data_IF_167057861236
#
_entry.id   IF_167057861236
#
_cell.length_a   1.000
_cell.length_b   1.000
_cell.length_c   1.000
_cell.angle_alpha   90.00
_cell.angle_beta   90.00
_cell.angle_gamma   90.00
#
_symmetry.space_group_name_H-M   'P 1'
#
loop_
_entity.id
_entity.type
_entity.pdbx_description
1 polymer ?
#
# COMPACT_ATOMS: atom_id res chain seq x y z
N UNK A 1 -6.22 -13.59 -19.77
CA UNK A 1 -6.31 -14.06 -21.75
C UNK A 1 -7.44 -14.21 -21.33
N UNK A 2 -7.35 -14.11 -23.33
CA UNK A 2 -8.93 -14.94 -23.69
C UNK A 2 -8.21 -15.10 -24.81
N UNK A 3 -8.37 -16.35 -25.27
CA UNK A 3 -8.47 -16.68 -26.58
C UNK A 3 -9.12 -17.26 -27.59
N UNK A 4 -9.64 -16.47 -28.83
CA UNK A 4 -10.58 -16.75 -29.56
C UNK A 4 -10.23 -17.79 -30.60
N UNK A 5 -11.05 -18.46 -31.04
CA UNK A 5 -10.95 -19.73 -31.55
C UNK A 5 -12.16 -19.69 -32.60
N UNK A 6 -11.98 -20.20 -34.12
CA UNK A 6 -12.05 -21.07 -34.66
C UNK A 6 -13.08 -22.10 -34.91
N UNK A 7 -14.17 -22.87 -34.96
CA UNK A 7 -14.84 -24.03 -35.15
C UNK A 7 -14.56 -24.80 -36.42
N UNK A 8 -13.72 -24.72 -37.37
CA UNK A 8 -13.62 -25.30 -38.75
C UNK A 8 -12.83 -26.00 -38.66
N UNK A 9 -12.95 -27.21 -39.27
CA UNK A 9 -12.05 -28.36 -39.36
C UNK A 9 -10.66 -27.95 -39.87
N UNK A 10 -10.36 -26.59 -40.95
CA UNK A 10 -9.68 -25.93 -41.34
C UNK A 10 -8.65 -25.85 -40.79
N UNK A 11 -9.00 -24.95 -39.62
CA UNK A 11 -8.21 -24.41 -38.56
C UNK A 11 -8.14 -24.74 -37.08
N UNK A 12 -8.05 -26.41 -36.92
CA UNK A 12 -7.93 -27.24 -36.21
C UNK A 12 -6.30 -27.29 -35.41
N UNK A 13 -5.27 -27.48 -36.30
CA UNK A 13 -4.07 -27.24 -36.13
C UNK A 13 -4.15 -25.80 -35.18
N UNK A 14 -4.17 -25.05 -35.78
CA UNK A 14 -4.19 -23.18 -35.01
C UNK A 14 -4.68 -23.03 -33.65
N UNK A 15 -6.08 -23.79 -33.84
CA UNK A 15 -6.81 -23.97 -32.62
C UNK A 15 -5.73 -24.37 -31.48
N UNK A 16 -5.79 -26.31 -31.94
CA UNK A 16 -4.64 -26.61 -30.86
C UNK A 16 -3.90 -26.07 -30.25
N UNK A 17 -3.17 -25.09 -31.21
CA UNK A 17 -1.85 -24.24 -30.73
C UNK A 17 -2.01 -23.30 -29.55
N UNK A 18 -3.35 -22.69 -30.48
CA UNK A 18 -3.73 -21.35 -29.29
C UNK A 18 -4.47 -22.12 -27.85
N UNK A 19 -4.60 -23.25 -27.91
CA UNK A 19 -5.45 -23.70 -26.71
C UNK A 19 -3.91 -24.32 -26.02
N UNK A 20 -3.26 -24.97 -26.74
CA UNK A 20 -1.99 -25.42 -26.10
C UNK A 20 -1.32 -24.44 -25.10
N UNK A 21 -1.11 -23.29 -26.31
CA UNK A 21 -0.45 -21.29 -25.31
C UNK A 21 -1.26 -21.00 -23.95
N UNK A 22 -2.79 -21.26 -24.07
CA UNK A 22 -3.49 -20.58 -23.19
C UNK A 22 -3.52 -21.89 -21.88
N UNK A 23 -3.51 -23.17 -21.82
CA UNK A 23 -2.89 -23.64 -21.32
C UNK A 23 -1.78 -23.29 -19.70
N UNK A 24 -0.44 -23.35 -20.61
CA UNK A 24 0.65 -22.80 -20.41
C UNK A 24 0.49 -21.06 -19.56
N UNK A 25 -0.13 -20.24 -20.31
CA UNK A 25 -0.52 -19.36 -19.82
C UNK A 25 -1.26 -19.33 -18.32
N UNK A 26 -2.37 -20.09 -18.30
CA UNK A 26 -3.13 -20.25 -17.11
C UNK A 26 -2.40 -20.48 -15.56
N UNK A 27 -1.18 -21.08 -15.75
CA UNK A 27 -0.24 -21.77 -15.14
C UNK A 27 0.84 -20.58 -14.77
N UNK A 28 0.96 -19.04 -15.34
CA UNK A 28 1.56 -18.29 -14.68
C UNK A 28 1.11 -17.51 -13.84
N UNK A 29 1.78 -17.72 -12.48
CA UNK A 29 1.77 -17.01 -11.13
C UNK A 29 1.87 -15.58 -11.27
N UNK A 30 0.66 -14.92 -11.26
CA UNK A 30 1.06 -13.26 -11.27
C UNK A 30 1.25 -12.61 -8.97
N UNK A 31 1.85 -12.07 -9.08
CA UNK A 31 1.81 -11.64 -7.84
C UNK A 31 1.35 -10.01 -7.77
N UNK A 32 -0.16 -9.81 -8.11
CA UNK A 32 0.08 -8.83 -7.74
C UNK A 32 0.06 -8.12 -6.68
N UNK A 33 0.37 -6.67 -6.80
CA UNK A 33 0.54 -5.72 -5.35
C UNK A 33 0.06 -4.38 -6.09
N UNK A 34 -0.61 -3.98 -5.13
CA UNK A 34 -1.21 -2.46 -4.78
C UNK A 34 -0.19 -1.29 -5.03
N UNK A 35 0.42 -1.27 -6.09
CA UNK A 35 1.14 0.05 -6.38
C UNK A 35 0.68 1.25 -5.73
N UNK A 36 0.69 1.58 -4.23
CA UNK A 36 0.41 2.57 -3.77
C UNK A 36 1.80 3.87 -3.99
N UNK A 37 1.38 4.56 -3.96
CA UNK A 37 2.13 5.87 -4.09
C UNK A 37 3.23 5.91 -2.69
N UNK A 38 4.82 6.00 -3.05
CA UNK A 38 5.53 5.55 -1.93
C UNK A 38 5.50 6.80 -1.10
N UNK A 39 5.18 8.00 -1.20
CA UNK A 39 4.69 9.05 -0.28
C UNK A 39 3.68 9.15 0.84
N UNK A 40 2.42 8.64 -0.25
CA UNK A 40 1.22 8.35 0.24
C UNK A 40 1.29 7.11 1.29
N UNK A 41 1.72 5.84 1.15
CA UNK A 41 2.44 5.39 1.78
C UNK A 41 3.19 5.72 3.21
N UNK A 42 3.42 6.15 2.63
CA UNK A 42 5.08 6.99 4.16
C UNK A 42 4.13 8.05 4.68
N UNK A 43 3.16 8.55 4.42
CA UNK A 43 2.38 9.61 4.89
C UNK A 43 1.50 8.98 5.98
N UNK A 44 0.91 7.88 5.51
CA UNK A 44 0.26 6.81 6.01
C UNK A 44 0.97 6.42 7.57
N UNK A 45 2.01 5.51 7.49
CA UNK A 45 2.40 4.91 8.60
C UNK A 45 2.84 5.94 9.75
N UNK A 46 3.49 7.34 9.17
CA UNK A 46 3.86 8.08 9.67
C UNK A 46 2.71 8.93 10.70
N UNK A 47 1.10 9.09 9.98
CA UNK A 47 0.32 9.42 10.68
C UNK A 47 -0.33 8.32 12.15
N UNK A 48 -0.45 7.15 11.40
CA UNK A 48 -0.50 6.22 12.30
C UNK A 48 0.35 5.50 13.30
N UNK A 49 1.58 6.64 13.46
CA UNK A 49 2.53 6.18 14.18
C UNK A 49 2.42 6.85 15.45
N UNK A 50 2.05 8.53 14.28
CA UNK A 50 1.80 9.66 15.42
C UNK A 50 0.89 9.63 16.49
N UNK A 51 -0.33 8.82 15.70
CA UNK A 51 -1.65 8.66 16.65
C UNK A 51 -1.30 7.64 17.74
N UNK A 52 -0.41 6.50 17.66
CA UNK A 52 0.09 5.75 18.16
C UNK A 52 0.56 6.50 19.39
N UNK A 53 1.77 7.10 19.00
CA UNK A 53 2.61 7.70 20.28
C UNK A 53 1.52 8.48 21.04
N UNK A 54 0.59 9.51 20.45
CA UNK A 54 -0.21 10.41 21.13
C UNK A 54 -0.97 9.59 21.99
N UNK A 55 -1.33 8.81 21.95
CA UNK A 55 -2.33 7.30 22.76
C UNK A 55 -1.29 6.84 23.93
N UNK A 56 -0.29 6.46 23.26
CA UNK A 56 1.04 6.11 24.74
C UNK A 56 1.08 7.25 25.46
N UNK A 57 1.54 8.64 24.99
CA UNK A 57 1.35 9.77 25.59
C UNK A 57 0.27 10.05 26.57
N UNK A 58 -1.32 10.14 26.31
CA UNK A 58 -1.79 10.59 26.57
C UNK A 58 -2.35 9.17 28.13
N UNK A 59 -2.20 7.92 27.73
CA UNK A 59 -2.41 7.09 28.84
C UNK A 59 -1.65 7.21 30.32
N UNK A 60 -0.25 7.56 29.87
CA UNK A 60 0.23 7.94 31.07
C UNK A 60 0.60 9.14 31.57
N UNK A 61 -1.06 10.08 31.09
CA UNK A 61 -0.92 11.02 32.08
C UNK A 61 -0.03 12.43 31.75
N UNK A 62 0.58 12.28 30.64
CA UNK A 62 1.12 13.46 29.64
C UNK A 62 0.61 13.82 28.92
N UNK A 63 -0.60 14.73 28.94
CA UNK A 63 -1.29 16.08 28.18
C UNK A 63 -0.55 16.52 27.50
N UNK A 64 -0.30 16.33 26.04
CA UNK A 64 0.09 17.06 24.88
C UNK A 64 0.65 18.93 25.49
N UNK A 65 -0.52 19.18 26.65
CA UNK A 65 -0.20 20.69 26.72
C UNK A 65 0.50 20.80 27.85
N UNK A 66 1.18 19.91 28.53
CA UNK A 66 1.97 19.80 29.99
C UNK A 66 3.77 19.80 28.68
N UNK A 67 3.76 19.89 27.96
CA UNK A 67 4.56 19.36 26.70
C UNK A 67 5.40 21.09 26.19
N UNK A 68 3.78 21.51 26.21
CA UNK A 68 3.83 22.67 25.34
C UNK A 68 4.06 23.83 26.35
N UNK A 69 3.76 23.54 27.77
CA UNK A 69 3.92 24.39 28.89
C UNK A 69 5.07 24.63 29.27
N UNK A 70 6.28 23.31 29.06
CA UNK A 70 7.32 22.88 29.57
C UNK A 70 8.25 23.62 28.27
N UNK A 71 7.51 23.74 27.21
CA UNK A 71 8.73 24.36 26.16
C UNK A 71 8.61 25.78 25.52
N UNK A 72 7.75 26.35 26.29
CA UNK A 72 6.97 27.71 26.36
C UNK A 72 7.18 28.67 27.35
N UNK A 73 8.84 27.85 28.26
CA UNK A 73 8.85 29.31 29.15
C UNK A 73 10.30 29.54 29.15
N UNK A 74 10.85 30.08 28.17
CA UNK A 74 12.24 30.93 28.66
C UNK A 74 11.47 32.36 28.39
N UNK A 75 11.17 33.45 29.26
CA UNK A 75 11.33 34.18 30.06
C UNK A 75 12.64 34.29 29.47
N UNK A 76 12.96 35.18 28.64
CA UNK A 76 13.96 36.04 28.64
C UNK A 76 14.01 37.45 29.46
N UNK A 77 14.04 37.90 30.58
CA UNK A 77 14.17 38.84 31.23
C UNK A 77 14.76 40.39 30.22
N UNK A 78 14.01 41.30 29.44
CA UNK A 78 14.28 42.62 28.57
C UNK A 78 15.14 43.45 29.46
N UNK A 79 16.54 43.38 29.26
CA UNK A 79 17.10 44.50 29.40
C UNK A 79 16.73 45.17 28.72
#
# INVERSE_FOLDING_TARGET
>A
MIAALSPADISYEETLSTLRYADRTKQIRCNAIINEDPNARLIRELKEEVARLRELLFTQGLSAETFVSMLGGQDLPRV
#
